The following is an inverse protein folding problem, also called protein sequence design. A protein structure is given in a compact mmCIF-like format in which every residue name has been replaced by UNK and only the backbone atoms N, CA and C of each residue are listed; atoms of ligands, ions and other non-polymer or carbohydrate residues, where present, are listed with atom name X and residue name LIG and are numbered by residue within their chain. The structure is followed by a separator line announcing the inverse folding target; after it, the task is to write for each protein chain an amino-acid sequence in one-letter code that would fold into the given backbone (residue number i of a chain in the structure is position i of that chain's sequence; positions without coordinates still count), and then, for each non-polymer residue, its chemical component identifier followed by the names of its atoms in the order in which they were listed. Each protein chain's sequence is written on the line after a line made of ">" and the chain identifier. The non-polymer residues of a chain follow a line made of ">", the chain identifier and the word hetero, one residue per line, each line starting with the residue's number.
data_IF_298864031686
#
_entry.id   IF_298864031686
#
_cell.length_a   1.000
_cell.length_b   1.000
_cell.length_c   1.000
_cell.angle_alpha   90.00
_cell.angle_beta   90.00
_cell.angle_gamma   90.00
#
_symmetry.space_group_name_H-M   'P 1'
#
loop_
_entity.id
_entity.type
_entity.pdbx_description
1 polymer ?
#
# COMPACT_ATOMS: atom_id res chain seq x y z
N UNK A 1 18.68 -17.83 -1.22
CA UNK A 1 18.93 -18.07 0.37
C UNK A 1 19.54 -16.84 0.83
N UNK A 2 21.01 -17.15 0.63
CA UNK A 2 22.15 -16.24 0.95
C UNK A 2 21.68 -15.16 1.46
N UNK A 3 21.50 -14.46 0.63
CA UNK A 3 20.65 -12.55 0.37
C UNK A 3 19.69 -12.23 1.42
N UNK A 4 19.04 -13.15 1.92
CA UNK A 4 17.63 -12.63 2.30
C UNK A 4 17.64 -13.81 3.75
N UNK A 5 18.78 -14.97 3.96
CA UNK A 5 18.87 -15.29 5.07
C UNK A 5 17.54 -16.95 5.81
N UNK A 6 16.72 -16.95 3.96
CA UNK A 6 15.87 -18.51 4.47
C UNK A 6 16.42 -19.27 3.82
N UNK A 7 16.33 -20.10 5.23
CA UNK A 7 16.69 -21.45 5.64
C UNK A 7 18.10 -21.81 5.65
N UNK A 8 18.96 -20.72 5.19
CA UNK A 8 20.47 -20.75 5.38
C UNK A 8 20.98 -19.28 6.14
N UNK A 9 22.01 -19.29 6.83
CA UNK A 9 22.91 -18.23 7.53
C UNK A 9 22.99 -16.80 6.15
N UNK A 10 22.53 -15.39 6.54
CA UNK A 10 22.40 -15.02 5.82
C UNK A 10 24.31 -14.23 5.47
N UNK A 11 24.73 -14.74 4.35
CA UNK A 11 26.25 -14.28 3.66
C UNK A 11 26.19 -13.68 2.43
N UNK A 12 25.83 -12.39 2.92
CA UNK A 12 26.19 -11.24 1.33
C UNK A 12 26.97 -11.02 0.59
N UNK A 13 28.52 -11.66 0.98
CA UNK A 13 29.31 -11.73 0.35
C UNK A 13 29.32 -12.90 -0.63
N UNK A 14 29.38 -14.14 -0.07
CA UNK A 14 29.04 -15.33 -0.90
C UNK A 14 27.52 -15.44 -1.73
N UNK A 15 26.89 -14.83 -1.30
CA UNK A 15 25.48 -14.49 -2.39
C UNK A 15 25.96 -13.61 -3.76
N UNK A 16 26.61 -12.53 -3.25
CA UNK A 16 26.91 -12.02 -4.66
C UNK A 16 28.00 -12.62 -5.49
N UNK A 17 28.50 -13.27 -5.10
CA UNK A 17 29.96 -14.29 -5.88
C UNK A 17 28.89 -15.46 -6.85
N UNK A 18 28.00 -15.91 -6.11
CA UNK A 18 27.18 -16.70 -6.72
C UNK A 18 26.25 -16.17 -7.93
N UNK A 19 26.16 -14.99 -7.53
CA UNK A 19 25.41 -14.17 -8.80
C UNK A 19 26.22 -13.45 -9.42
N UNK A 20 27.24 -13.19 -9.24
CA UNK A 20 27.95 -12.66 -10.54
C UNK A 20 28.15 -13.61 -11.37
N UNK A 21 28.53 -15.25 -11.16
CA UNK A 21 28.62 -16.20 -12.19
C UNK A 21 27.79 -16.44 -12.74
N UNK A 22 26.16 -16.16 -12.07
CA UNK A 22 25.14 -16.45 -13.07
C UNK A 22 24.66 -15.27 -14.56
N UNK A 23 24.96 -13.96 -13.52
CA UNK A 23 24.83 -12.91 -13.97
C UNK A 23 25.64 -12.88 -15.36
N UNK A 24 27.11 -13.25 -15.44
CA UNK A 24 28.22 -13.53 -16.11
C UNK A 24 27.78 -14.59 -17.28
N UNK A 25 27.19 -15.42 -17.45
CA UNK A 25 26.81 -16.80 -17.81
C UNK A 25 25.07 -16.25 -18.95
N UNK A 26 24.51 -14.85 -18.56
CA UNK A 26 23.57 -14.71 -19.00
C UNK A 26 22.20 -14.16 -18.30
N UNK A 27 22.04 -14.39 -17.03
CA UNK A 27 20.70 -14.99 -16.50
C UNK A 27 20.09 -13.57 -15.71
N UNK A 28 18.99 -13.41 -16.68
CA UNK A 28 18.70 -11.78 -16.62
C UNK A 28 18.44 -11.53 -15.38
N UNK A 29 17.61 -12.75 -14.35
CA UNK A 29 17.68 -12.54 -12.94
C UNK A 29 18.40 -12.71 -11.65
N UNK A 30 19.42 -13.14 -12.25
CA UNK A 30 20.63 -13.08 -11.27
C UNK A 30 21.31 -12.02 -11.62
N UNK A 31 21.52 -10.95 -12.76
CA UNK A 31 21.95 -9.92 -13.35
C UNK A 31 20.82 -8.77 -11.94
N UNK A 32 19.78 -8.50 -12.06
CA UNK A 32 18.91 -8.21 -11.56
C UNK A 32 19.18 -8.01 -10.12
N UNK A 33 19.42 -9.39 -9.59
CA UNK A 33 19.31 -9.75 -8.06
C UNK A 33 21.09 -8.99 -7.42
N UNK A 34 21.73 -9.57 -8.64
CA UNK A 34 23.11 -8.42 -8.46
C UNK A 34 22.85 -7.08 -7.86
N UNK A 35 22.40 -6.02 -9.00
CA UNK A 35 22.24 -4.65 -9.57
C UNK A 35 21.77 -4.19 -8.26
N UNK A 36 20.54 -5.15 -7.22
CA UNK A 36 20.25 -5.32 -6.01
C UNK A 36 20.96 -4.90 -5.09
N UNK A 37 21.51 -5.93 -4.71
CA UNK A 37 22.74 -6.09 -4.01
C UNK A 37 23.93 -5.21 -4.17
N UNK A 38 24.22 -4.52 -5.16
CA UNK A 38 25.36 -3.48 -5.60
C UNK A 38 24.94 -2.36 -4.94
N UNK A 39 23.75 -2.23 -4.82
CA UNK A 39 22.66 -0.80 -5.38
C UNK A 39 22.59 -0.45 -3.51
N UNK A 40 22.56 -1.41 -2.38
CA UNK A 40 22.58 -1.30 -0.88
C UNK A 40 24.41 -0.66 -0.42
N UNK A 41 25.44 -0.65 -1.85
CA UNK A 41 26.61 -0.19 -0.93
C UNK A 41 26.52 0.96 -1.66
N UNK A 42 27.23 1.21 -0.57
CA UNK A 42 27.35 3.22 -0.21
C UNK A 42 28.01 3.96 -1.85
N UNK A 43 28.83 3.11 -2.51
CA UNK A 43 29.19 3.60 -4.38
C UNK A 43 28.98 2.65 -5.39
N UNK A 44 27.84 1.77 -4.77
CA UNK A 44 27.61 0.54 -6.00
C UNK A 44 26.28 1.20 -6.80
N UNK A 45 25.82 2.22 -6.66
CA UNK A 45 24.89 2.76 -7.78
C UNK A 45 24.66 2.39 -9.38
N UNK A 46 26.17 3.11 -9.27
CA UNK A 46 26.63 3.26 -11.01
C UNK A 46 26.90 1.73 -11.26
N UNK A 47 27.10 0.95 -10.72
CA UNK A 47 27.64 -0.96 -10.87
C UNK A 47 26.51 -1.45 -10.99
N UNK A 48 25.71 -1.15 -9.81
CA UNK A 48 23.87 -1.27 -9.65
C UNK A 48 23.66 -1.03 -10.92
N UNK A 49 23.33 -0.04 -12.09
CA UNK A 49 22.99 0.99 -13.25
C UNK A 49 23.17 0.00 -13.99
N UNK A 50 24.74 -0.07 -14.49
CA UNK A 50 25.08 -0.82 -15.38
C UNK A 50 24.55 -2.35 -15.48
N UNK A 51 24.60 -3.10 -14.15
CA UNK A 51 23.48 -4.52 -14.01
C UNK A 51 22.21 -4.60 -14.73
N UNK A 52 21.50 -3.71 -14.14
CA UNK A 52 19.84 -3.29 -14.69
C UNK A 52 20.00 -3.16 -16.18
N UNK A 53 20.40 -2.56 -16.79
CA UNK A 53 20.89 -1.78 -18.40
C UNK A 53 20.92 -3.78 -18.90
N UNK A 54 22.08 -4.54 -18.83
CA UNK A 54 22.24 -5.48 -19.02
C UNK A 54 21.50 -7.08 -18.55
N UNK A 55 20.17 -6.32 -17.50
CA UNK A 55 19.30 -7.44 -17.20
C UNK A 55 18.35 -7.14 -18.69
N UNK A 56 18.17 -5.91 -18.58
CA UNK A 56 16.90 -5.87 -19.54
C UNK A 56 17.15 -6.52 -20.90
N UNK A 57 18.45 -5.87 -21.09
CA UNK A 57 18.93 -6.72 -22.59
C UNK A 57 18.23 -8.38 -22.34
N UNK A 58 18.68 -8.52 -21.71
CA UNK A 58 18.85 -10.06 -21.52
C UNK A 58 17.44 -10.70 -21.53
N UNK A 59 16.64 -9.58 -21.26
CA UNK A 59 15.23 -9.88 -21.09
C UNK A 59 14.30 -9.87 -19.87
N UNK A 60 14.59 -9.17 -18.66
CA UNK A 60 13.88 -8.81 -17.68
C UNK A 60 13.32 -6.89 -17.71
N UNK A 61 12.52 -7.41 -18.26
CA UNK A 61 11.76 -5.60 -18.52
C UNK A 61 11.28 -5.21 -17.28
N UNK A 62 11.49 -5.62 -16.18
CA UNK A 62 11.65 -5.08 -14.91
C UNK A 62 12.47 -4.09 -14.27
N UNK A 63 13.89 -4.82 -14.74
CA UNK A 63 15.31 -3.85 -14.40
C UNK A 63 15.28 -2.45 -14.81
N UNK A 64 14.81 -2.22 -16.08
CA UNK A 64 14.39 -0.94 -16.02
C UNK A 64 13.52 -0.11 -15.23
N UNK A 65 12.17 -0.60 -14.50
CA UNK A 65 11.09 -0.42 -13.43
C UNK A 65 12.31 0.39 -12.27
N UNK A 66 13.62 -0.63 -11.60
CA UNK A 66 14.63 -0.33 -10.36
C UNK A 66 15.44 0.91 -11.19
N UNK A 67 16.40 0.84 -12.53
CA UNK A 67 16.70 1.97 -12.90
C UNK A 67 16.07 3.24 -12.67
N UNK A 68 14.70 3.42 -13.05
CA UNK A 68 13.77 4.52 -12.76
C UNK A 68 13.70 4.88 -11.56
N UNK A 69 13.63 3.85 -10.69
CA UNK A 69 13.57 4.19 -9.25
C UNK A 69 15.00 5.14 -8.84
N UNK A 70 16.13 4.53 -9.12
CA UNK A 70 17.63 4.85 -9.08
C UNK A 70 17.69 6.51 -9.47
N UNK A 71 17.09 6.85 -10.88
CA UNK A 71 16.86 8.12 -11.05
C UNK A 71 15.93 9.31 -9.63
N UNK A 72 14.79 8.63 -10.00
CA UNK A 72 13.93 9.60 -9.01
C UNK A 72 14.29 9.84 -7.42
N UNK A 73 15.18 8.91 -6.87
CA UNK A 73 16.03 8.58 -5.61
C UNK A 73 17.18 9.29 -5.56
N UNK A 74 17.65 9.73 -6.84
CA UNK A 74 18.64 10.79 -7.38
C UNK A 74 20.26 9.87 -6.73
N UNK A 75 20.21 8.50 -6.84
CA UNK A 75 21.25 7.92 -6.68
C UNK A 75 21.91 7.49 -7.92
N UNK A 76 21.37 8.19 -9.05
CA UNK A 76 22.39 8.67 -10.55
C UNK A 76 21.99 9.87 -10.85
N UNK A 77 23.25 10.52 -11.64
CA UNK A 77 23.23 11.95 -11.70
C UNK A 77 22.61 11.70 -13.26
N UNK A 78 21.62 12.81 -13.09
CA UNK A 78 21.01 13.31 -14.54
C UNK A 78 20.08 14.93 -14.41
N UNK A 79 20.40 15.22 -15.42
CA UNK A 79 19.88 16.48 -15.44
C UNK A 79 18.37 16.77 -15.21
N UNK A 80 17.58 16.01 -15.70
CA UNK A 80 15.93 15.66 -15.68
C UNK A 80 15.87 14.65 -15.01
N UNK A 81 15.71 14.05 -13.92
CA UNK A 81 15.45 12.37 -13.69
C UNK A 81 14.14 12.15 -13.59
N UNK A 82 12.82 12.98 -13.50
CA UNK A 82 11.83 12.66 -13.95
C UNK A 82 11.50 12.25 -15.32
N UNK A 83 11.99 13.23 -16.32
CA UNK A 83 11.85 13.03 -17.35
C UNK A 83 12.34 11.47 -18.06
N UNK A 84 13.69 11.44 -17.58
CA UNK A 84 14.36 9.92 -18.42
C UNK A 84 13.45 8.53 -17.10
N UNK A 85 13.38 8.71 -15.90
CA UNK A 85 12.20 7.71 -14.98
C UNK A 85 11.58 7.46 -16.53
N UNK A 86 10.60 8.52 -17.03
CA UNK A 86 9.55 8.10 -17.62
C UNK A 86 9.87 7.34 -18.85
N UNK A 87 11.31 8.30 -19.49
CA UNK A 87 11.53 7.16 -20.88
C UNK A 87 11.81 5.68 -20.09
N UNK A 88 12.78 5.20 -18.71
CA UNK A 88 12.53 4.00 -19.20
C UNK A 88 11.85 3.02 -18.40
N UNK A 89 10.95 3.98 -17.58
CA UNK A 89 8.93 3.40 -17.78
C UNK A 89 8.60 2.97 -18.72
N UNK A 90 8.30 4.08 -19.92
CA UNK A 90 8.06 3.59 -21.81
C UNK A 90 8.49 2.49 -22.00
N UNK A 91 10.02 2.23 -22.02
CA UNK A 91 10.28 1.38 -22.63
C UNK A 91 10.42 -0.30 -21.91
N UNK A 92 10.40 0.17 -20.58
CA UNK A 92 9.97 -0.98 -19.75
C UNK A 92 8.76 -1.69 -19.75
N UNK A 93 7.29 -0.45 -19.96
CA UNK A 93 6.23 -1.19 -20.58
C UNK A 93 6.12 -1.76 -21.84
N UNK A 94 6.61 -1.12 -23.05
CA UNK A 94 6.58 -1.79 -24.05
C UNK A 94 7.41 -3.31 -24.51
N UNK A 95 8.13 -3.43 -23.30
CA UNK A 95 8.57 -4.26 -23.36
C UNK A 95 8.16 -5.62 -22.60
N UNK A 96 6.55 -5.01 -22.13
CA UNK A 96 5.33 -6.00 -21.49
C UNK A 96 5.77 -5.91 -19.76
N UNK A 97 6.64 -5.18 -18.99
CA UNK A 97 6.43 -5.03 -17.81
C UNK A 97 5.11 -4.18 -17.38
N UNK A 98 4.02 -5.12 -16.43
CA UNK A 98 3.21 -4.70 -15.98
C UNK A 98 3.20 -3.64 -14.85
N UNK A 99 4.34 -3.87 -14.53
CA UNK A 99 4.85 -2.70 -13.09
C UNK A 99 5.21 -1.49 -13.51
N UNK A 100 5.95 -1.74 -14.59
CA UNK A 100 6.34 -0.25 -15.37
C UNK A 100 4.84 0.40 -15.65
N UNK A 101 3.96 -0.30 -16.78
CA UNK A 101 2.70 0.28 -16.98
C UNK A 101 2.16 0.77 -15.54
N UNK A 102 1.97 -0.08 -14.70
CA UNK A 102 1.06 1.02 -13.46
C UNK A 102 2.20 1.72 -12.89
N UNK A 103 3.20 2.23 -13.08
CA UNK A 103 4.13 2.95 -12.30
C UNK A 103 4.49 4.53 -13.07
N UNK A 104 4.14 4.05 -14.75
CA UNK A 104 3.85 5.11 -15.69
C UNK A 104 2.57 5.39 -16.14
N UNK A 105 1.53 5.19 -15.41
CA UNK A 105 -0.13 5.45 -15.31
C UNK A 105 -0.54 5.98 -13.89
N UNK A 106 0.12 5.89 -13.00
CA UNK A 106 0.30 6.94 -11.85
C UNK A 106 0.80 8.12 -12.28
N UNK A 107 2.08 7.99 -13.05
CA UNK A 107 3.08 9.56 -13.22
C UNK A 107 1.98 10.69 -14.22
N UNK A 108 1.23 9.61 -15.29
CA UNK A 108 0.39 10.42 -15.73
C UNK A 108 -0.69 10.69 -14.95
N UNK A 109 -1.59 10.08 -13.87
CA UNK A 109 -2.48 10.42 -13.25
C UNK A 109 -2.09 11.97 -12.16
N UNK A 110 -0.89 11.53 -12.38
CA UNK A 110 -0.65 12.78 -11.27
C UNK A 110 -0.05 14.11 -11.71
N UNK A 111 0.74 13.81 -12.89
CA UNK A 111 1.17 14.72 -14.02
C UNK A 111 2.75 14.39 -13.17
N UNK A 112 3.12 13.86 -12.96
CA UNK A 112 4.78 13.65 -12.69
C UNK A 112 5.54 13.46 -13.42
N UNK A 113 6.49 14.52 -13.85
CA UNK A 113 7.49 14.96 -14.81
C UNK A 113 6.51 14.85 -16.51
N UNK A 114 5.13 14.34 -16.67
CA UNK A 114 5.25 14.62 -17.98
C UNK A 114 3.23 15.12 -17.39
N UNK A 115 2.74 15.87 -18.54
CA UNK A 115 1.29 16.39 -18.30
C UNK A 115 0.38 15.28 -18.05
N UNK A 116 -0.82 15.73 -17.42
CA UNK A 116 -1.40 15.10 -16.68
C UNK A 116 -2.51 14.15 -17.99
N UNK A 117 -2.64 12.97 -18.00
CA UNK A 117 -3.19 12.07 -18.93
C UNK A 117 -3.91 11.07 -18.13
N UNK A 118 -5.58 10.97 -17.93
CA UNK A 118 -6.25 9.92 -17.41
C UNK A 118 -6.56 8.93 -18.73
N UNK A 119 -6.80 9.47 -19.85
CA UNK A 119 -7.28 8.71 -20.99
C UNK A 119 -5.91 7.22 -21.27
N UNK A 120 -4.92 7.67 -20.97
CA UNK A 120 -3.38 7.48 -21.27
C UNK A 120 -3.12 6.60 -20.28
N UNK A 121 -3.55 7.18 -18.48
CA UNK A 121 -3.31 6.50 -17.49
C UNK A 121 -4.67 5.02 -17.35
N UNK A 122 -5.29 5.02 -17.76
CA UNK A 122 -6.69 4.46 -17.75
C UNK A 122 -5.89 3.28 -18.72
N UNK A 123 -5.42 3.28 -20.29
CA UNK A 123 -5.35 2.81 -20.89
C UNK A 123 -3.96 1.67 -20.62
N UNK A 124 -3.18 2.15 -19.55
CA UNK A 124 -1.80 1.64 -19.38
C UNK A 124 -2.13 0.77 -17.96
N UNK A 125 -3.37 1.21 -17.02
CA UNK A 125 -3.83 0.37 -16.37
C UNK A 125 -4.88 -0.87 -16.77
N UNK A 126 -5.24 -0.90 -18.00
CA UNK A 126 -6.03 -1.86 -18.13
C UNK A 126 -5.03 -2.86 -19.12
N UNK A 127 -4.11 -2.45 -19.52
CA UNK A 127 -2.90 -3.37 -20.13
C UNK A 127 -2.36 -3.96 -19.15
N UNK A 128 -2.17 -3.20 -18.08
CA UNK A 128 -1.53 -4.03 -16.74
C UNK A 128 -2.31 -4.70 -15.72
N UNK A 129 -3.98 -5.13 -15.80
CA UNK A 129 -4.45 -5.61 -15.28
C UNK A 129 -4.82 -7.28 -16.12
N UNK A 130 -5.00 -6.52 -17.71
CA UNK A 130 -4.75 -8.02 -18.54
C UNK A 130 -3.96 -8.84 -18.05
N UNK A 131 -2.79 -7.98 -17.90
CA UNK A 131 -1.66 -9.23 -17.18
C UNK A 131 -1.68 -9.56 -15.86
N UNK A 132 -2.40 -9.58 -14.97
CA UNK A 132 -2.94 -9.85 -14.04
C UNK A 132 -2.21 -9.21 -12.43
N UNK A 133 -1.60 -7.80 -12.78
CA UNK A 133 -1.38 -6.80 -12.02
C UNK A 133 -2.66 -6.35 -11.36
N UNK A 134 -2.74 -6.89 -10.04
CA UNK A 134 -4.01 -6.37 -8.81
C UNK A 134 -4.03 -4.95 -8.85
N UNK A 135 -2.32 -4.46 -8.59
CA UNK A 135 -2.45 -2.72 -8.54
C UNK A 135 -2.73 -2.03 -9.48
N UNK A 136 -3.32 -2.74 -10.84
CA UNK A 136 -4.19 -2.00 -11.89
C UNK A 136 -4.96 -1.75 -11.77
N UNK A 137 -5.73 -2.84 -10.77
CA UNK A 137 -7.59 -2.75 -10.73
C UNK A 137 -7.74 -1.93 -9.88
N UNK A 138 -6.32 -1.33 -8.82
CA UNK A 138 -6.93 -0.60 -7.75
C UNK A 138 -6.72 0.50 -8.39
N UNK A 139 -5.81 0.84 -9.27
CA UNK A 139 -6.04 1.81 -10.11
C UNK A 139 -7.17 2.67 -10.87
N UNK A 140 -7.65 1.03 -11.63
CA UNK A 140 -8.32 1.37 -12.59
C UNK A 140 -10.10 1.78 -11.42
N UNK A 141 -9.76 1.58 -9.76
CA UNK A 141 -10.81 1.45 -8.98
C UNK A 141 -11.16 3.05 -8.79
N UNK A 142 -9.72 3.92 -8.62
CA UNK A 142 -9.32 4.78 -8.47
C UNK A 142 -10.35 6.14 -9.51
N UNK A 143 -9.50 5.55 -10.76
CA UNK A 143 -10.33 6.39 -11.76
C UNK A 143 -11.58 7.06 -11.81
N UNK A 144 -12.49 5.92 -11.48
CA UNK A 144 -13.68 5.06 -11.71
C UNK A 144 -14.43 6.32 -10.40
N UNK A 145 -13.70 5.72 -9.16
CA UNK A 145 -14.33 6.53 -7.85
C UNK A 145 -14.34 8.26 -7.96
N UNK A 146 -12.73 8.48 -8.49
CA UNK A 146 -13.18 10.16 -8.21
C UNK A 146 -13.58 10.75 -9.51
N UNK A 147 -14.31 9.91 -10.88
CA UNK A 147 -14.80 10.53 -11.42
C UNK A 147 -14.18 11.00 -12.51
N UNK A 148 -12.99 10.68 -12.45
CA UNK A 148 -11.83 11.07 -13.71
C UNK A 148 -12.08 10.68 -15.28
N UNK A 149 -12.80 9.36 -15.40
CA UNK A 149 -13.10 9.12 -16.74
C UNK A 149 -14.86 8.51 -16.62
N UNK A 150 -14.96 8.32 -17.61
CA UNK A 150 -16.84 8.08 -17.72
C UNK A 150 -17.22 6.78 -17.27
N UNK A 151 -18.27 6.64 -16.34
CA UNK A 151 -18.72 5.09 -15.75
C UNK A 151 -18.98 4.42 -17.82
N UNK A 152 -18.13 3.60 -17.61
CA UNK A 152 -18.76 2.15 -18.59
C UNK A 152 -19.82 1.53 -17.87
N UNK A 153 -20.66 1.00 -18.81
CA UNK A 153 -22.06 0.84 -18.18
C UNK A 153 -21.93 -0.50 -17.60
N UNK A 154 -20.44 -1.55 -17.35
CA UNK A 154 -20.33 -2.69 -17.23
C UNK A 154 -18.73 -2.83 -15.87
N UNK A 155 -18.45 -1.63 -15.65
CA UNK A 155 -17.35 -1.84 -14.84
C UNK A 155 -17.00 -0.26 -13.90
N UNK A 156 -17.67 -0.31 -12.57
CA UNK A 156 -17.52 0.56 -11.37
C UNK A 156 -16.26 0.51 -10.88
N UNK A 157 -15.86 1.36 -9.84
CA UNK A 157 -15.17 1.17 -8.99
C UNK A 157 -15.63 0.16 -8.24
N UNK A 158 -16.51 -0.43 -7.68
CA UNK A 158 -16.33 -1.64 -6.91
C UNK A 158 -16.47 -3.10 -8.14
N UNK A 159 -16.55 -2.61 -9.08
CA UNK A 159 -15.50 -4.05 -10.00
C UNK A 159 -14.08 -3.94 -9.76
N UNK A 160 -13.35 -2.86 -9.92
CA UNK A 160 -12.13 -3.40 -9.78
C UNK A 160 -11.77 -3.46 -8.44
N UNK A 161 -12.41 -2.81 -7.35
CA UNK A 161 -11.80 -2.59 -6.22
C UNK A 161 -12.10 -4.57 -5.78
N UNK A 162 -12.93 -5.02 -5.66
CA UNK A 162 -13.48 -6.58 -5.40
C UNK A 162 -12.18 -7.41 -6.41
N UNK A 163 -12.21 -7.27 -7.69
CA UNK A 163 -11.13 -7.74 -8.49
C UNK A 163 -9.71 -7.84 -7.93
N UNK A 164 -9.47 -6.74 -7.41
CA UNK A 164 -7.89 -6.44 -6.65
C UNK A 164 -7.78 -7.16 -5.33
N UNK A 165 -9.26 -7.29 -4.92
CA UNK A 165 -9.52 -8.00 -3.62
C UNK A 165 -8.99 -9.28 -3.35
N UNK A 166 -10.00 -10.09 -4.30
CA UNK A 166 -10.20 -11.17 -5.14
C UNK A 166 -8.43 -11.73 -5.41
N UNK A 167 -7.45 -10.91 -6.03
CA UNK A 167 -6.23 -11.09 -6.12
C UNK A 167 -5.44 -11.15 -5.22
N UNK A 168 -5.96 -10.86 -3.86
CA UNK A 168 -5.28 -10.85 -2.52
C UNK A 168 -3.98 -9.50 -2.63
N UNK A 169 -4.62 -8.35 -3.31
CA UNK A 169 -4.08 -7.10 -2.84
C UNK A 169 -4.71 -6.25 -1.71
N UNK A 170 -4.08 -6.06 -1.33
CA UNK A 170 -4.25 -5.59 0.62
C UNK A 170 -5.34 -3.85 0.22
N UNK A 171 -4.84 -3.34 -0.59
CA UNK A 171 -5.12 -1.89 -1.01
C UNK A 171 -6.95 -1.95 -1.41
N UNK A 172 -6.40 -2.95 -2.59
CA UNK A 172 -7.88 -3.46 -2.95
C UNK A 172 -9.04 -4.05 -2.11
N UNK A 173 -8.46 -4.78 -1.17
CA UNK A 173 -9.12 -5.13 -0.02
C UNK A 173 -9.74 -4.74 1.15
N UNK A 174 -9.15 -3.37 0.88
CA UNK A 174 -9.06 -2.45 2.16
C UNK A 174 -10.45 -1.41 1.77
N UNK A 175 -10.35 -0.78 0.13
CA UNK A 175 -11.23 -0.53 -0.79
C UNK A 175 -12.32 -0.84 -0.93
N UNK A 176 -12.68 -2.67 -1.31
CA UNK A 176 -13.81 -3.16 -1.31
C UNK A 176 -14.62 -2.82 0.00
N UNK A 177 -13.83 -3.29 1.28
CA UNK A 177 -14.26 -3.46 2.29
C UNK A 177 -15.08 -2.02 3.07
N UNK A 178 -13.97 -1.44 2.55
CA UNK A 178 -14.77 0.27 2.04
C UNK A 178 -16.07 0.52 1.97
N UNK A 179 -15.93 0.01 0.92
CA UNK A 179 -17.28 -0.28 -0.04
C UNK A 179 -18.35 -1.49 0.50
N UNK A 180 -18.38 -2.46 1.04
CA UNK A 180 -19.57 -3.02 1.32
C UNK A 180 -20.02 -1.91 2.66
N UNK A 181 -19.26 -1.69 3.80
CA UNK A 181 -19.54 -0.42 4.88
C UNK A 181 -20.77 0.24 4.07
N UNK A 182 -20.37 0.66 3.44
CA UNK A 182 -21.02 2.03 2.66
C UNK A 182 -22.60 1.73 2.05
N UNK A 183 -22.37 0.20 1.83
CA UNK A 183 -23.71 -0.53 1.20
C UNK A 183 -24.76 -1.43 2.46
N UNK A 184 -23.77 -0.90 3.74
CA UNK A 184 -24.77 -1.88 4.82
C UNK A 184 -23.96 -3.87 4.86
N UNK A 185 -23.09 -3.41 4.44
CA UNK A 185 -22.41 -5.44 4.35
C UNK A 185 -21.84 -5.27 5.34
N UNK A 186 -21.63 -4.91 6.52
CA UNK A 186 -20.56 -4.97 7.39
C UNK A 186 -20.00 -6.47 8.08
N UNK A 187 -21.03 -7.52 7.78
CA UNK A 187 -20.21 -8.69 7.98
C UNK A 187 -18.83 -9.25 7.00
N UNK A 188 -19.47 -8.83 5.80
CA UNK A 188 -18.51 -8.99 4.50
C UNK A 188 -17.51 -8.12 4.50
N UNK A 189 -17.67 -6.69 4.96
CA UNK A 189 -16.24 -5.95 5.02
C UNK A 189 -15.29 -6.30 6.30
N UNK A 190 -16.05 -6.61 7.76
CA UNK A 190 -15.22 -7.25 8.42
C UNK A 190 -14.05 -8.37 7.98
N UNK A 191 -14.78 -9.33 7.38
CA UNK A 191 -14.35 -10.68 6.25
C UNK A 191 -12.92 -10.15 5.82
N UNK A 192 -12.92 -8.76 4.53
CA UNK A 192 -11.93 -7.98 4.22
C UNK A 192 -10.88 -7.60 4.67
N UNK A 193 -11.51 -6.83 5.54
CA UNK A 193 -10.14 -6.37 6.92
C UNK A 193 -9.59 -7.21 7.38
N UNK A 194 -10.11 -8.78 7.88
CA UNK A 194 -9.46 -9.24 8.48
C UNK A 194 -8.38 -9.86 7.15
N UNK A 195 -8.77 -10.47 6.23
CA UNK A 195 -7.88 -10.68 4.87
C UNK A 195 -6.59 -9.70 5.16
N UNK A 196 -6.96 -8.43 4.99
CA UNK A 196 -6.07 -7.31 4.93
C UNK A 196 -5.19 -7.56 6.12
N UNK A 197 -5.60 -7.58 7.49
CA UNK A 197 -5.15 -7.29 8.56
C UNK A 197 -3.84 -8.73 8.47
N UNK A 198 -4.47 -10.05 8.23
CA UNK A 198 -3.45 -11.99 7.70
C UNK A 198 -2.32 -10.98 7.29
N UNK A 199 -2.43 -10.32 6.26
CA UNK A 199 -1.03 -9.37 5.60
C UNK A 199 -0.55 -8.67 6.35
N UNK A 200 0.02 -7.93 7.65
CA UNK A 200 0.75 -7.14 8.79
C UNK A 200 0.08 -5.72 7.95
N UNK A 201 -1.13 -5.41 7.65
CA UNK A 201 -1.89 -4.24 6.61
C UNK A 201 -2.09 -3.32 8.04
N UNK A 202 -1.46 -2.54 8.97
CA UNK A 202 -1.85 -1.21 10.15
C UNK A 202 -2.98 -0.78 9.82
N UNK A 203 -3.10 -0.18 8.27
CA UNK A 203 -4.75 0.35 8.14
C UNK A 203 -5.91 -0.92 8.46
N UNK A 204 -5.26 -1.92 8.18
CA UNK A 204 -6.42 -2.86 8.18
C UNK A 204 -6.51 -3.28 9.77
N UNK A 205 -5.58 -3.67 10.54
CA UNK A 205 -5.63 -3.36 11.92
C UNK A 205 -6.76 -2.79 12.74
N UNK A 206 -6.89 -1.82 12.18
CA UNK A 206 -7.15 0.19 12.68
C UNK A 206 -8.68 -0.02 12.17
N UNK A 207 -8.93 -0.40 10.57
CA UNK A 207 -10.58 -0.59 10.57
C UNK A 207 -11.35 -2.05 11.18
N UNK A 208 -10.59 -2.92 11.03
CA UNK A 208 -11.06 -3.58 11.95
C UNK A 208 -11.34 -4.03 12.73
N UNK A 209 -10.56 -3.17 13.66
CA UNK A 209 -10.38 -2.66 15.54
C UNK A 209 -12.42 -2.22 15.41
N UNK A 210 -11.90 -0.49 14.85
CA UNK A 210 -12.56 0.22 14.72
C UNK A 210 -14.02 -0.56 14.47
N UNK A 211 -14.38 -1.62 13.68
CA UNK A 211 -15.49 -1.95 13.20
C UNK A 211 -16.00 -3.08 14.29
N UNK A 212 -15.03 -3.99 15.47
CA UNK A 212 -15.55 -4.80 15.78
C UNK A 212 -15.42 -3.97 17.09
N UNK A 213 -15.39 -2.88 17.38
CA UNK A 213 -15.48 -2.12 18.99
C UNK A 213 -16.81 -1.25 18.97
N UNK A 214 -17.03 -0.34 17.39
CA UNK A 214 -18.25 0.40 17.07
C UNK A 214 -19.36 0.14 16.79
N UNK A 215 -19.68 -1.30 15.58
CA UNK A 215 -20.49 -1.34 15.09
C UNK A 215 -21.96 -1.29 15.80
N UNK A 216 -23.16 -1.32 14.87
CA UNK A 216 -24.41 -1.42 15.84
C UNK A 216 -24.63 -2.30 16.07
N UNK A 217 -24.61 -3.37 14.97
CA UNK A 217 -24.83 -5.18 15.35
C UNK A 217 -23.86 -5.44 16.62
N UNK A 218 -24.54 -6.23 17.56
CA UNK A 218 -23.77 -6.67 19.03
C UNK A 218 -23.32 -8.10 18.17
N UNK A 219 -23.96 -8.82 17.29
CA UNK A 219 -22.90 -10.26 16.64
C UNK A 219 -21.81 -9.82 16.10
N UNK A 220 -21.27 -8.63 15.61
CA UNK A 220 -20.54 -8.29 14.60
C UNK A 220 -19.20 -7.73 15.58
N UNK A 221 -19.57 -7.24 16.63
CA UNK A 221 -18.85 -6.51 18.22
C UNK A 221 -18.03 -7.70 18.67
N UNK A 222 -17.00 -7.44 19.24
CA UNK A 222 -15.35 -8.06 20.10
C UNK A 222 -14.53 -7.22 20.45
N UNK A 223 -15.04 -6.68 21.87
CA UNK A 223 -13.70 -5.82 22.22
C UNK A 223 -12.71 -6.44 22.37
N UNK A 224 -12.82 -7.67 23.06
CA UNK A 224 -11.44 -8.29 23.02
C UNK A 224 -10.37 -7.96 21.47
N UNK A 225 -11.24 -8.69 20.38
CA UNK A 225 -10.36 -8.67 19.14
C UNK A 225 -10.04 -7.33 18.66
N UNK A 226 -11.05 -6.44 18.64
CA UNK A 226 -10.88 -4.76 18.87
C UNK A 226 -9.27 -4.66 19.10
N UNK A 227 -9.22 -4.78 20.44
CA UNK A 227 -8.39 -4.05 21.25
C UNK A 227 -6.88 -4.89 21.04
N UNK A 228 -6.96 -6.29 20.44
CA UNK A 228 -6.07 -6.41 20.27
C UNK A 228 -5.05 -5.87 18.84
N UNK A 229 -6.10 -5.80 17.88
CA UNK A 229 -5.75 -4.98 16.63
C UNK A 229 -5.59 -3.82 16.73
N UNK A 230 -6.48 -2.79 17.47
CA UNK A 230 -6.09 -1.54 17.67
C UNK A 230 -4.57 -1.55 18.86
N UNK A 231 -4.10 -2.61 19.31
CA UNK A 231 -2.46 -2.26 19.84
C UNK A 231 -1.79 -2.24 18.93
N UNK A 232 -1.92 -3.54 17.88
CA UNK A 232 -0.72 -3.71 16.92
C UNK A 232 -0.74 -2.24 16.09
N UNK A 233 -2.14 -1.86 15.98
CA UNK A 233 -1.75 -0.25 15.00
C UNK A 233 -1.11 0.74 15.61
N UNK A 234 -1.30 1.30 16.78
CA UNK A 234 -0.90 1.87 17.98
C UNK A 234 0.52 1.79 18.33
N UNK A 235 1.33 0.44 18.39
CA UNK A 235 2.67 -0.20 18.34
C UNK A 235 3.34 0.25 17.14
N UNK A 236 2.70 -0.08 16.02
CA UNK A 236 3.52 0.81 14.61
C UNK A 236 3.20 1.95 14.87
N UNK A 237 2.12 2.46 14.43
CA UNK A 237 2.33 3.96 14.29
C UNK A 237 1.11 4.78 15.50
N UNK A 238 1.63 5.63 16.00
CA UNK A 238 0.57 5.93 16.96
C UNK A 238 0.03 7.24 17.22
N UNK A 239 -1.15 7.45 15.88
CA UNK A 239 -1.76 8.31 14.98
C UNK A 239 -2.52 8.92 15.76
N UNK A 240 -3.51 10.20 15.94
CA UNK A 240 -4.48 10.06 16.73
C UNK A 240 -5.46 9.20 15.69
N UNK A 241 -5.70 8.97 14.92
CA UNK A 241 -7.04 7.88 14.59
C UNK A 241 -7.12 6.79 14.94
N UNK A 242 -5.38 6.12 15.24
CA UNK A 242 -5.14 4.74 15.90
C UNK A 242 -5.43 4.59 17.24
N UNK A 243 -5.01 5.72 18.40
CA UNK A 243 -5.68 6.13 19.58
C UNK A 243 -6.60 5.90 19.68
N UNK A 244 -7.52 7.32 18.67
CA UNK A 244 -9.21 7.09 19.14
C UNK A 244 -9.44 5.73 18.91
N UNK A 245 -8.91 4.62 17.78
CA UNK A 245 -9.76 3.19 17.98
C UNK A 245 -9.22 2.40 18.71
N UNK A 246 -8.26 2.67 19.61
CA UNK A 246 -7.57 1.81 21.10
C UNK A 246 -8.43 2.37 22.05
N UNK A 247 -9.49 3.50 22.02
CA UNK A 247 -10.30 4.16 23.30
C UNK A 247 -11.49 3.49 22.99
N UNK A 248 -11.73 3.43 21.95
CA UNK A 248 -13.19 2.78 21.48
C UNK A 248 -13.32 1.20 22.07
N UNK A 249 -11.78 0.37 21.45
CA UNK A 249 -12.01 -0.69 22.15
C UNK A 249 -11.92 -0.77 23.46
N UNK A 250 -11.12 0.13 24.20
CA UNK A 250 -10.89 -0.22 25.67
C UNK A 250 -12.30 0.06 26.22
N UNK A 251 -13.04 0.96 25.79
CA UNK A 251 -14.53 1.54 25.90
C UNK A 251 -15.22 0.60 25.77
N UNK A 252 -15.18 -0.44 24.74
CA UNK A 252 -16.12 -1.70 24.21
C UNK A 252 -15.71 -2.50 25.24
N UNK A 253 -14.69 -2.56 25.71
CA UNK A 253 -14.45 -3.94 27.05
C UNK A 253 -14.59 -3.16 28.38
N UNK A 254 -15.61 -2.32 28.31
CA UNK A 254 -15.92 -1.40 29.91
C UNK A 254 -14.93 -0.90 30.48
N UNK A 255 -13.44 -0.76 29.67
CA UNK A 255 -12.08 0.29 30.37
C UNK A 255 -12.45 1.31 30.18
N UNK A 256 -13.48 2.20 30.18
CA UNK A 256 -13.61 3.70 30.43
C UNK A 256 -12.99 4.30 31.25
N UNK A 257 -11.95 4.03 32.21
CA UNK A 257 -10.93 4.98 32.53
C UNK A 257 -9.27 4.73 31.39
N UNK A 258 -9.09 3.78 30.55
CA UNK A 258 -7.87 3.92 30.18
C UNK A 258 -8.73 4.15 28.73
N UNK A 259 -9.91 4.19 28.25
CA UNK A 259 -10.56 4.87 27.42
C UNK A 259 -10.12 6.41 27.77
N UNK A 260 -10.80 6.95 27.95
CA UNK A 260 -10.30 8.61 28.44
C UNK A 260 -9.17 8.93 28.50
N UNK A 261 -8.18 7.89 28.93
CA UNK A 261 -6.44 8.14 29.01
C UNK A 261 -5.88 8.47 27.58
N UNK A 262 -6.32 7.57 26.99
CA UNK A 262 -6.17 7.23 25.58
C UNK A 262 -6.58 8.22 24.15
N UNK A 263 -8.17 8.46 24.97
CA UNK A 263 -8.86 9.42 24.06
C UNK A 263 -8.36 10.85 23.91
N UNK A 264 -7.81 11.04 24.87
CA UNK A 264 -7.09 12.04 25.22
C UNK A 264 -5.83 12.80 24.93
N UNK A 265 -4.56 11.39 24.69
CA UNK A 265 -3.18 11.73 23.81
C UNK A 265 -3.86 11.71 22.29
N UNK A 266 -5.18 10.83 22.14
CA UNK A 266 -5.25 11.06 20.58
C UNK A 266 -5.79 12.50 20.48
N UNK A 267 -6.31 13.10 21.59
CA UNK A 267 -6.43 14.34 21.25
C UNK A 267 -5.59 15.74 21.41
N UNK A 268 -4.06 15.56 22.10
CA UNK A 268 -3.13 16.01 22.04
C UNK A 268 -1.90 16.08 21.03
N UNK A 269 -2.34 14.57 20.40
CA UNK A 269 -1.43 14.45 19.14
C UNK A 269 -1.88 14.87 17.81
N UNK A 270 -3.05 16.14 17.94
CA UNK A 270 -3.64 16.49 16.66
C UNK A 270 -3.10 17.57 16.36
N UNK A 271 -2.68 17.81 15.37
CA UNK A 271 -2.21 18.95 14.53
C UNK A 271 -2.87 20.55 14.33
N UNK A 272 -2.92 21.48 14.14
CA UNK A 272 -3.41 22.16 13.70
C UNK A 272 -4.38 22.28 12.65
N UNK A 273 -3.82 21.31 11.82
CA UNK A 273 -4.53 20.87 10.57
C UNK A 273 -6.01 19.84 10.32
N UNK A 274 -5.69 19.13 11.71
CA UNK A 274 -6.88 18.52 11.89
C UNK A 274 -8.29 18.62 12.40
N UNK A 275 -8.50 19.94 12.77
CA UNK A 275 -9.58 20.40 12.65
C UNK A 275 -11.18 19.40 12.97
N UNK A 276 -11.04 19.37 11.39
CA UNK A 276 -11.89 17.75 11.55
C UNK A 276 -12.69 16.80 11.91
N UNK A 277 -11.09 16.31 12.84
CA UNK A 277 -11.36 15.27 14.07
C UNK A 277 -11.48 15.22 15.13
N UNK A 278 -11.05 16.64 15.52
CA UNK A 278 -11.22 17.29 17.14
C UNK A 278 -12.10 17.04 17.50
N UNK A 279 -13.68 17.74 16.84
CA UNK A 279 -15.18 17.31 17.48
C UNK A 279 -15.55 16.15 17.34
N UNK A 280 -14.76 15.13 16.64
CA UNK A 280 -15.17 13.54 16.23
C UNK A 280 -15.22 13.11 17.79
N UNK A 281 -13.58 13.49 18.49
CA UNK A 281 -12.38 12.70 19.37
C UNK A 281 -13.06 12.92 20.43
N UNK A 282 -13.46 14.94 20.91
CA UNK A 282 -14.15 15.22 21.42
C UNK A 282 -15.84 14.83 22.12
N UNK A 283 -16.26 14.36 21.51
CA UNK A 283 -17.79 14.11 21.50
C UNK A 283 -17.35 12.25 22.05
N UNK A 284 -16.50 11.22 21.54
CA UNK A 284 -16.14 10.23 21.81
C UNK A 284 -15.61 10.37 23.35
N UNK A 285 -14.67 11.37 23.77
CA UNK A 285 -14.17 11.46 25.25
C UNK A 285 -15.23 11.70 26.06
N UNK A 286 -16.13 12.78 25.98
CA UNK A 286 -17.75 13.20 26.45
C UNK A 286 -18.35 11.73 26.66
N UNK A 287 -18.90 11.42 25.40
CA UNK A 287 -19.20 9.61 25.76
C UNK A 287 -18.37 8.98 26.88
N UNK A 288 -17.20 8.83 26.20
CA UNK A 288 -16.26 7.65 27.69
C UNK A 288 -16.45 8.36 29.41
N UNK A 289 -16.80 9.85 29.28
CA UNK A 289 -16.76 10.38 30.93
C UNK A 289 -17.74 9.91 31.57
N UNK A 290 -19.11 9.74 30.23
CA UNK A 290 -20.42 8.95 31.05
C UNK A 290 -20.65 7.48 31.08
N UNK A 291 -19.46 6.60 30.84
CA UNK A 291 -19.32 5.65 30.79
C UNK A 291 -20.36 4.85 29.27
N UNK A 292 -20.53 5.89 28.37
CA UNK A 292 -21.61 4.91 27.22
C UNK A 292 -20.60 4.88 25.76
N UNK A 293 -20.79 3.77 24.91
CA UNK A 293 -20.74 3.57 23.90
C UNK A 293 -20.38 3.96 23.13
N UNK A 294 -19.57 4.77 22.59
CA UNK A 294 -20.19 4.99 20.49
C UNK A 294 -20.55 3.64 19.66
N UNK A 295 -21.05 4.30 19.15
CA UNK A 295 -22.13 3.39 17.93
C UNK A 295 -22.20 3.71 16.63
N UNK A 296 -21.62 3.39 15.77
CA UNK A 296 -21.72 3.43 13.73
C UNK A 296 -22.45 2.52 13.30
#
# INVERSE_FOLDING_TARGET
>A
GHLYGRGIDQNIPLARDLLTDFAENGDARAMSHLARSLRALPTGAVQAADWYRKAFTAGDANALVALAFMQIGGELTASEPLPEANRLLRQAAAAGSATAMVRLAHHYLAGTGLPKDYVESQALFLQASALGNADADVGLGYLYQAELMPLSSDRSAAYWYERAAHAGNVEGQLRWARMLLDKGRSRQARDWFAAAARQDSIAAHNNLAWLLATLDDAELRDGKRALAHASVAVEAEPSPAHLDTLAAAYAETGQFDRAIVIQREALAALLPSDDGLRAGLERRLQGYLQAQLWRE
#
